data_IF_559006822652
#
_entry.id   IF_559006822652
#
_cell.length_a   1.000
_cell.length_b   1.000
_cell.length_c   1.000
_cell.angle_alpha   90.00
_cell.angle_beta   90.00
_cell.angle_gamma   90.00
#
_symmetry.space_group_name_H-M   'P 1'
#
loop_
_entity.id
_entity.type
_entity.pdbx_description
1 polymer ?
#
# COMPACT_ATOMS: atom_id res chain seq x y z
N UNK A 1 16.77 32.39 12.03
CA UNK A 1 16.60 31.59 12.50
C UNK A 1 16.59 30.45 13.27
N UNK A 2 17.21 30.60 14.36
CA UNK A 2 17.00 29.14 15.23
C UNK A 2 15.96 27.91 14.90
N UNK A 3 15.92 27.15 14.49
CA UNK A 3 14.57 25.88 14.27
C UNK A 3 14.69 25.34 15.66
N UNK A 4 13.57 25.52 16.74
CA UNK A 4 13.28 25.20 18.02
C UNK A 4 12.88 23.58 17.58
N UNK A 5 13.10 22.19 18.12
CA UNK A 5 12.31 21.10 17.90
C UNK A 5 11.73 20.96 19.60
N UNK A 6 10.34 20.50 19.28
CA UNK A 6 9.93 19.65 20.16
C UNK A 6 10.04 18.17 20.03
N UNK A 7 10.51 17.50 21.21
CA UNK A 7 10.76 16.46 21.93
C UNK A 7 9.62 15.70 22.24
N UNK A 8 9.35 14.33 21.68
CA UNK A 8 8.17 13.50 22.27
C UNK A 8 8.79 12.15 22.50
N UNK A 9 8.77 11.76 24.17
CA UNK A 9 9.40 10.53 24.56
C UNK A 9 7.78 9.65 24.17
N UNK A 10 8.17 8.48 23.85
CA UNK A 10 7.16 7.65 22.88
C UNK A 10 6.73 6.49 24.40
N UNK A 11 7.37 6.20 25.29
CA UNK A 11 7.47 5.40 26.48
C UNK A 11 6.03 6.06 26.58
N UNK A 12 5.99 7.52 27.05
CA UNK A 12 5.02 8.74 27.75
C UNK A 12 3.69 8.81 27.23
N UNK A 13 3.45 8.42 25.84
CA UNK A 13 2.71 8.29 25.03
C UNK A 13 1.53 7.45 24.89
N UNK A 14 0.31 7.30 24.77
CA UNK A 14 -0.72 6.26 24.75
C UNK A 14 -0.43 5.89 23.32
N UNK A 15 -1.02 4.88 23.19
CA UNK A 15 -1.11 4.33 21.61
C UNK A 15 -1.56 4.89 20.50
N UNK A 16 -2.85 6.16 20.95
CA UNK A 16 -3.40 6.51 20.11
C UNK A 16 -2.23 7.88 19.67
N UNK A 17 -2.20 8.38 20.18
CA UNK A 17 -0.65 9.58 20.35
C UNK A 17 0.70 9.44 20.06
N UNK A 18 0.90 7.61 19.91
CA UNK A 18 2.26 7.54 18.74
C UNK A 18 1.61 7.30 17.38
N UNK A 19 0.25 6.58 17.14
CA UNK A 19 -0.62 7.07 16.11
C UNK A 19 -0.67 8.02 15.29
N UNK A 20 -1.39 8.72 16.03
CA UNK A 20 -0.91 10.29 15.28
C UNK A 20 0.21 11.02 14.92
N UNK A 21 1.02 11.44 15.89
CA UNK A 21 2.48 11.61 15.33
C UNK A 21 2.77 10.32 14.46
N UNK A 22 3.17 9.42 14.27
CA UNK A 22 3.52 8.50 13.30
C UNK A 22 3.11 8.83 11.96
N UNK A 23 1.52 8.80 11.37
CA UNK A 23 0.83 9.09 10.47
C UNK A 23 0.35 10.17 10.42
N UNK A 24 1.11 11.38 10.84
CA UNK A 24 1.02 13.09 10.46
C UNK A 24 2.41 13.11 9.60
N UNK A 25 3.62 12.32 10.29
CA UNK A 25 4.99 12.29 9.51
C UNK A 25 5.32 11.82 8.48
N UNK A 26 4.69 10.45 9.08
CA UNK A 26 5.37 9.57 7.58
C UNK A 26 4.33 9.66 6.65
N UNK A 27 4.67 10.45 5.51
CA UNK A 27 3.46 10.60 4.48
C UNK A 27 4.28 11.35 3.43
N UNK A 28 3.95 11.22 2.18
CA UNK A 28 2.51 9.97 1.84
C UNK A 28 3.09 8.73 2.01
N UNK A 29 1.75 7.95 2.77
CA UNK A 29 1.46 6.49 2.61
C UNK A 29 1.33 5.79 1.29
N UNK A 30 1.85 5.41 0.54
CA UNK A 30 1.29 4.34 -0.38
C UNK A 30 -0.05 3.44 -0.42
N UNK A 31 -1.12 3.20 -1.27
CA UNK A 31 -1.99 2.55 -0.39
C UNK A 31 -2.27 1.39 -1.03
N UNK A 32 -2.39 0.58 -0.22
CA UNK A 32 -3.18 -1.00 -0.89
C UNK A 32 -4.47 -1.23 -0.95
N UNK A 33 -4.85 -0.86 -1.73
CA UNK A 33 -6.68 -2.00 -2.32
C UNK A 33 -6.43 -3.44 -2.48
N UNK A 34 -6.56 -4.49 -1.34
CA UNK A 34 -6.08 -5.87 -1.43
C UNK A 34 -7.16 -6.49 -1.74
N UNK A 35 -7.56 -7.09 -2.92
CA UNK A 35 -8.72 -7.97 -2.74
C UNK A 35 -7.85 -9.22 -2.60
N UNK A 36 -9.27 -10.39 -1.47
CA UNK A 36 -8.72 -11.69 -0.98
C UNK A 36 -9.66 -12.51 -1.15
N UNK A 37 -9.50 -13.93 -1.40
CA UNK A 37 -10.81 -15.23 -1.56
C UNK A 37 -10.62 -15.65 0.00
N UNK A 38 -11.89 -16.13 0.34
CA UNK A 38 -11.99 -17.09 1.85
C UNK A 38 -12.03 -18.67 1.25
N UNK A 39 -11.86 -19.48 1.43
CA UNK A 39 -11.73 -21.00 1.33
C UNK A 39 -13.05 -21.31 0.62
N UNK A 40 -14.25 -20.82 1.25
CA UNK A 40 -14.98 -21.15 0.66
C UNK A 40 -15.45 -20.45 -0.88
N UNK A 41 -14.43 -19.67 -1.05
CA UNK A 41 -14.74 -18.40 -2.51
C UNK A 41 -15.44 -17.66 -2.60
N UNK A 42 -15.50 -17.12 -1.33
CA UNK A 42 -16.21 -15.79 -0.73
C UNK A 42 -15.21 -14.14 -1.04
N UNK A 43 -15.85 -13.52 -2.45
CA UNK A 43 -14.40 -12.14 -2.43
C UNK A 43 -14.71 -11.50 -1.60
N UNK A 44 -13.03 -10.39 -0.92
CA UNK A 44 -13.30 -9.61 0.53
C UNK A 44 -12.44 -8.41 -0.78
N UNK A 45 -12.68 -7.41 -0.39
CA UNK A 45 -11.90 -6.22 -0.70
C UNK A 45 -11.11 -5.34 0.40
N UNK A 46 -10.28 -4.85 0.88
CA UNK A 46 -10.09 -4.02 2.02
C UNK A 46 -8.76 -2.71 1.37
N UNK A 47 -9.03 -1.56 1.85
CA UNK A 47 -7.56 -0.97 2.06
C UNK A 47 -7.08 -0.71 2.67
N UNK A 48 -5.34 -0.76 2.68
CA UNK A 48 -4.71 -0.63 3.79
C UNK A 48 -3.44 0.69 3.50
N UNK A 49 -3.08 1.51 4.66
CA UNK A 49 -2.16 2.63 4.32
C UNK A 49 -0.27 2.08 4.98
N UNK A 50 -0.39 1.08 5.63
CA UNK A 50 0.66 0.50 6.35
C UNK A 50 1.15 -0.33 5.46
N UNK A 51 1.81 0.40 3.91
CA UNK A 51 2.07 -0.63 2.65
C UNK A 51 3.39 0.08 2.21
N UNK A 52 4.08 -1.34 1.98
CA UNK A 52 5.49 -0.57 1.09
C UNK A 52 5.84 -2.05 0.42
N UNK A 53 7.00 -1.74 -0.52
CA UNK A 53 8.00 -2.40 -1.40
C UNK A 53 8.71 -2.79 -0.08
N UNK A 54 9.72 -3.68 -0.02
CA UNK A 54 10.96 -3.90 0.75
C UNK A 54 11.99 -4.57 -0.22
N UNK A 55 12.08 -5.32 -0.44
CA UNK A 55 12.98 -5.87 -1.98
C UNK A 55 12.82 -6.28 -2.87
N UNK A 56 13.76 -6.07 -4.29
CA UNK A 56 12.95 -6.73 -5.62
C UNK A 56 13.45 -7.70 -5.85
N UNK A 57 14.86 -8.17 -5.09
CA UNK A 57 14.99 -9.96 -5.39
C UNK A 57 15.17 -10.80 -4.17
N UNK A 58 14.54 -11.43 -3.70
CA UNK A 58 12.97 -11.54 -4.62
C UNK A 58 11.92 -10.22 -4.30
N UNK A 59 10.73 -10.07 -5.01
CA UNK A 59 9.89 -8.82 -5.25
C UNK A 59 9.20 -8.86 -4.62
N UNK A 60 9.62 -8.48 -2.62
CA UNK A 60 8.41 -8.74 -1.93
C UNK A 60 7.80 -7.51 -1.67
N UNK A 61 6.14 -7.22 -1.30
CA UNK A 61 5.86 -6.27 -0.34
C UNK A 61 5.36 -6.51 0.62
N UNK A 62 5.21 -5.60 1.61
CA UNK A 62 4.62 -5.55 2.83
C UNK A 62 3.28 -4.94 3.13
N UNK A 63 2.85 -5.33 4.10
CA UNK A 63 1.80 -4.84 4.11
C UNK A 63 0.62 -5.36 5.84
N UNK A 64 0.96 -4.32 6.62
CA UNK A 64 0.32 -4.47 7.96
C UNK A 64 -1.07 -4.38 8.19
N UNK A 65 -1.49 -5.11 8.36
CA UNK A 65 -3.42 -5.51 8.64
C UNK A 65 -3.66 -5.36 10.18
N UNK A 66 -4.37 -4.81 10.39
CA UNK A 66 -4.85 -4.07 11.81
C UNK A 66 -5.84 -5.12 12.20
N UNK A 67 -5.92 -5.93 13.73
CA UNK A 67 -6.60 -6.74 13.95
C UNK A 67 -8.13 -5.82 14.60
N UNK A 68 -9.20 -6.88 14.45
CA UNK A 68 -10.49 -6.57 14.99
C UNK A 68 -9.91 -5.90 16.12
N UNK A 69 -10.92 -5.29 17.23
CA UNK A 69 -11.01 -4.86 18.23
C UNK A 69 -10.93 -6.08 19.34
N UNK A 70 -11.19 -6.92 19.35
CA UNK A 70 -11.13 -8.36 20.04
C UNK A 70 -10.21 -9.27 19.66
N UNK A 71 -9.28 -8.75 19.04
CA UNK A 71 -8.16 -9.38 18.90
C UNK A 71 -7.76 -10.17 17.67
N UNK A 72 -8.88 -10.21 16.92
CA UNK A 72 -9.04 -11.59 15.81
C UNK A 72 -8.86 -10.61 14.45
N UNK A 73 -8.29 -11.53 13.55
CA UNK A 73 -7.74 -11.01 12.38
C UNK A 73 -9.08 -10.42 11.56
N UNK A 74 -8.80 -9.12 10.61
CA UNK A 74 -9.39 -8.73 9.89
C UNK A 74 -9.66 -9.83 8.46
N UNK A 75 -10.72 -9.79 7.68
CA UNK A 75 -11.37 -10.78 6.86
C UNK A 75 -9.94 -11.04 6.09
N UNK A 76 -9.62 -9.70 5.53
CA UNK A 76 -8.41 -9.59 4.51
C UNK A 76 -6.37 -10.23 4.97
N UNK A 77 -6.62 -10.16 6.05
CA UNK A 77 -5.40 -11.26 6.83
C UNK A 77 -5.81 -12.34 7.53
N UNK A 78 -7.37 -13.15 7.17
CA UNK A 78 -7.92 -14.36 7.60
C UNK A 78 -7.54 -15.11 6.24
N UNK A 79 -7.99 -14.44 5.71
CA UNK A 79 -8.51 -15.35 3.91
C UNK A 79 -6.46 -15.29 3.60
N UNK A 80 -5.77 -14.36 3.54
CA UNK A 80 -4.46 -14.78 3.17
C UNK A 80 -3.42 -15.62 3.76
N UNK A 81 -3.69 -15.77 5.50
CA UNK A 81 -3.54 -16.94 5.93
C UNK A 81 -3.65 -18.37 5.87
N UNK A 82 -5.07 -18.74 5.33
CA UNK A 82 -5.59 -19.61 5.05
C UNK A 82 -5.16 -19.63 3.21
N UNK A 83 -5.22 -18.95 2.85
CA UNK A 83 -5.12 -19.34 1.35
C UNK A 83 -3.92 -19.08 0.89
N UNK A 84 -2.84 -18.28 1.37
CA UNK A 84 -1.81 -17.98 0.76
C UNK A 84 -1.46 -16.93 -0.28
N UNK A 85 -2.80 -16.62 -0.85
CA UNK A 85 -3.13 -15.72 -2.08
C UNK A 85 -3.83 -14.26 -1.68
N UNK A 86 -3.45 -13.04 -2.53
CA UNK A 86 -4.09 -11.85 -2.76
C UNK A 86 -3.20 -10.82 -3.62
N UNK A 87 -4.50 -10.45 -3.59
CA UNK A 87 -4.21 -9.42 -5.11
C UNK A 87 -3.77 -7.90 -4.36
N UNK A 88 -2.96 -6.81 -4.92
CA UNK A 88 -2.51 -5.95 -4.40
C UNK A 88 -2.81 -4.72 -5.80
N UNK A 89 -3.77 -3.75 -5.15
CA UNK A 89 -4.14 -2.73 -6.10
C UNK A 89 -3.49 -1.43 -5.51
N UNK A 90 -2.90 -0.64 -6.69
CA UNK A 90 -2.54 0.78 -6.38
C UNK A 90 -3.98 1.73 -6.53
N UNK A 91 -4.17 2.40 -5.85
CA UNK A 91 -5.53 3.85 -5.84
C UNK A 91 -4.82 4.59 -6.75
N UNK A 92 -5.39 5.12 -7.68
CA UNK A 92 -5.31 6.49 -8.26
C UNK A 92 -6.50 7.59 -7.50
N UNK A 93 -6.08 8.31 -8.55
CA UNK A 93 -7.18 9.90 -7.92
C UNK A 93 -8.54 9.13 -8.07
N UNK A 94 -8.89 8.78 -9.23
CA UNK A 94 -10.37 8.14 -9.32
C UNK A 94 -10.57 7.30 -9.03
N UNK A 95 -9.82 5.97 -8.20
CA UNK A 95 -10.14 4.91 -7.40
C UNK A 95 -10.91 5.21 -5.99
N UNK A 96 -10.53 6.71 -5.41
CA UNK A 96 -10.40 7.15 -3.97
C UNK A 96 -11.67 6.69 -3.35
N UNK A 97 -13.02 7.07 -3.99
CA UNK A 97 -14.49 7.03 -3.71
C UNK A 97 -14.70 5.17 -3.29
N UNK A 98 -14.60 4.70 -4.01
CA UNK A 98 -14.94 2.98 -3.69
C UNK A 98 -13.98 3.03 -3.30
N UNK A 99 -12.41 2.87 -3.10
CA UNK A 99 -11.05 2.41 -2.03
C UNK A 99 -12.34 2.80 -0.83
N UNK A 100 -12.49 4.19 -0.63
CA UNK A 100 -12.70 4.06 0.58
C UNK A 100 -14.32 3.49 1.66
N UNK A 101 -15.11 2.82 0.39
CA UNK A 101 -16.18 1.69 0.48
C UNK A 101 -15.65 0.95 0.91
N UNK A 102 -14.76 0.44 0.25
CA UNK A 102 -13.80 -1.08 0.81
C UNK A 102 -12.98 -1.18 1.97
N UNK A 103 -13.05 0.66 2.46
CA UNK A 103 -12.64 0.38 3.91
C UNK A 103 -13.72 0.47 4.84
N UNK A 104 -14.70 0.64 5.03
CA UNK A 104 -15.92 0.30 5.81
C UNK A 104 -16.05 -0.83 6.32
N UNK A 105 -15.94 -0.76 7.69
CA UNK A 105 -16.62 -1.80 8.50
C UNK A 105 -18.23 -2.91 8.12
N UNK A 106 -18.08 -3.14 7.22
CA UNK A 106 -19.00 -4.12 6.54
C UNK A 106 -19.20 -5.81 7.27
N UNK A 107 -19.98 -6.84 8.01
CA UNK A 107 -20.20 -8.53 8.25
C UNK A 107 -19.57 -8.76 7.32
N UNK A 108 -19.40 -9.87 7.48
CA UNK A 108 -18.20 -10.96 7.12
C UNK A 108 -19.23 -11.48 5.72
N UNK A 109 -20.57 -11.55 5.36
CA UNK A 109 -21.19 -11.82 4.41
C UNK A 109 -21.73 -10.84 3.40
N UNK A 110 -21.22 -9.85 3.58
CA UNK A 110 -21.65 -8.65 2.30
C UNK A 110 -19.90 -8.53 1.34
N UNK A 111 -20.28 -8.32 0.18
CA UNK A 111 -19.27 -8.21 -0.91
C UNK A 111 -18.75 -7.00 -0.95
N UNK A 112 -18.03 -6.51 -0.62
CA UNK A 112 -17.68 -4.75 -0.93
C UNK A 112 -17.17 -4.22 -1.77
N UNK A 113 -17.06 -5.64 -3.11
CA UNK A 113 -16.67 -4.86 -4.57
C UNK A 113 -18.04 -4.75 -5.09
N UNK A 114 -18.81 -5.42 -4.98
CA UNK A 114 -20.21 -5.09 -5.23
C UNK A 114 -20.81 -3.66 -5.35
N UNK A 115 -20.69 -3.55 -3.65
CA UNK A 115 -21.49 -1.95 -2.95
C UNK A 115 -19.78 -0.92 -3.65
N UNK A 116 -18.99 -1.05 -3.90
CA UNK A 116 -18.21 -0.23 -4.57
C UNK A 116 -18.27 0.18 -6.05
N UNK A 117 -19.29 -1.05 -6.29
CA UNK A 117 -19.26 -0.90 -8.03
C UNK A 117 -17.77 -0.68 -8.63
N UNK A 118 -17.44 -1.93 -8.09
CA UNK A 118 -16.09 -2.47 -8.67
C UNK A 118 -16.06 -3.67 -9.54
N UNK A 119 -16.22 -3.51 -10.49
CA UNK A 119 -15.66 -4.40 -11.49
C UNK A 119 -14.30 -5.49 -11.45
N UNK A 120 -14.44 -6.63 -11.63
CA UNK A 120 -13.37 -7.87 -11.20
C UNK A 120 -12.69 -8.19 -12.11
N UNK A 121 -12.16 -9.58 -12.84
CA UNK A 121 -11.23 -10.06 -13.46
C UNK A 121 -10.32 -11.63 -12.46
N UNK A 122 -10.76 -12.28 -13.09
CA UNK A 122 -10.29 -13.68 -12.63
C UNK A 122 -8.51 -13.67 -12.31
N UNK A 123 -8.00 -14.09 -11.32
CA UNK A 123 -6.37 -13.90 -11.20
C UNK A 123 -5.84 -14.87 -11.95
N UNK A 124 -4.77 -14.37 -12.85
CA UNK A 124 -4.20 -15.55 -13.71
C UNK A 124 -3.24 -16.13 -12.64
N UNK A 125 -2.29 -15.69 -11.81
CA UNK A 125 -1.66 -16.69 -11.07
C UNK A 125 -2.04 -17.09 -9.30
N UNK A 126 -3.10 -16.24 -8.93
CA UNK A 126 -3.59 -16.50 -7.70
C UNK A 126 -5.35 -16.12 -7.69
N UNK A 127 -5.86 -17.19 -6.89
CA UNK A 127 -7.49 -16.56 -6.95
C UNK A 127 -8.19 -15.68 -6.96
N UNK A 128 -7.67 -15.06 -6.35
CA UNK A 128 -7.93 -13.45 -5.90
C UNK A 128 -8.38 -12.91 -7.23
N UNK A 129 -9.32 -12.08 -7.55
CA UNK A 129 -9.50 -11.26 -8.33
C UNK A 129 -9.21 -9.88 -8.67
N UNK A 130 -8.73 -9.23 -9.69
CA UNK A 130 -8.34 -8.09 -10.35
C UNK A 130 -9.05 -6.98 -10.33
N UNK A 131 -9.21 -5.70 -10.08
CA UNK A 131 -10.25 -4.78 -10.24
C UNK A 131 -9.22 -4.19 -11.26
N UNK A 132 -10.60 -3.58 -12.55
CA UNK A 132 -10.43 -3.78 -13.55
C UNK A 132 -9.79 -2.49 -13.83
N UNK A 133 -10.38 -1.11 -12.99
CA UNK A 133 -10.37 0.29 -12.85
C UNK A 133 -8.54 0.58 -12.68
N UNK A 134 -8.01 -0.38 -11.62
CA UNK A 134 -6.66 0.16 -11.13
C UNK A 134 -5.55 -0.35 -12.08
N UNK A 135 -5.25 1.02 -12.26
CA UNK A 135 -4.02 1.88 -12.61
C UNK A 135 -2.92 0.74 -12.94
N UNK A 136 -2.64 -0.16 -11.48
CA UNK A 136 -1.66 -1.33 -11.75
C UNK A 136 -2.09 -2.31 -10.18
N UNK A 137 -1.63 -3.39 -10.50
CA UNK A 137 -2.34 -4.77 -9.58
C UNK A 137 -0.84 -5.84 -9.58
N UNK A 138 -0.79 -6.53 -8.13
CA UNK A 138 0.07 -7.54 -8.69
C UNK A 138 -0.13 -8.55 -7.51
N UNK A 139 -0.22 -9.46 -8.31
CA UNK A 139 -0.92 -10.91 -7.95
C UNK A 139 0.64 -11.46 -6.60
N UNK A 140 0.08 -11.39 -5.63
CA UNK A 140 1.02 -12.45 -4.61
C UNK A 140 0.45 -13.29 -3.74
N UNK A 141 1.70 -14.24 -3.33
CA UNK A 141 2.32 -15.10 -2.50
C UNK A 141 2.36 -14.76 -1.33
N UNK A 142 1.65 -15.50 -0.45
CA UNK A 142 2.54 -15.06 1.19
C UNK A 142 3.43 -15.85 1.18
N UNK A 143 5.07 -14.93 1.61
CA UNK A 143 6.25 -15.80 2.29
C UNK A 143 6.23 -15.95 3.36
N UNK A 144 5.76 -14.80 4.35
CA UNK A 144 6.01 -14.48 5.77
C UNK A 144 4.98 -13.72 6.38
N UNK A 145 4.27 -14.25 7.48
CA UNK A 145 4.22 -13.30 8.45
C UNK A 145 5.11 -13.08 9.39
N UNK A 146 5.00 -11.88 10.42
CA UNK A 146 5.37 -11.20 11.48
C UNK A 146 4.27 -10.71 12.50
N UNK A 147 4.47 -11.21 13.17
CA UNK A 147 3.29 -10.89 14.32
C UNK A 147 3.91 -9.62 15.32
N UNK A 148 3.85 -8.22 15.02
CA UNK A 148 4.79 -7.38 15.61
C UNK A 148 4.33 -7.06 17.03
N UNK A 149 2.51 -7.28 16.86
CA UNK A 149 1.29 -6.95 18.59
C UNK A 149 0.51 -7.62 18.24
N UNK A 150 -0.22 -7.77 19.07
CA UNK A 150 -1.46 -8.11 19.55
C UNK A 150 -2.62 -7.24 18.38
N UNK A 151 -2.15 -6.31 17.79
CA UNK A 151 -3.31 -5.33 17.10
C UNK A 151 -2.72 -5.35 15.75
N UNK A 152 -2.03 -5.77 15.34
CA UNK A 152 -1.34 -5.93 13.89
C UNK A 152 -0.43 -7.21 13.42
N UNK A 153 -0.76 -7.68 11.84
CA UNK A 153 -0.04 -8.82 11.29
C UNK A 153 0.83 -8.22 10.31
N UNK A 154 1.92 -8.13 9.95
CA UNK A 154 2.82 -8.10 8.75
C UNK A 154 2.41 -9.10 7.83
N UNK A 155 1.95 -8.55 6.75
CA UNK A 155 2.13 -9.61 5.51
C UNK A 155 3.28 -9.38 4.82
N UNK A 156 3.97 -10.48 3.99
CA UNK A 156 5.41 -10.42 3.57
C UNK A 156 4.55 -10.96 2.12
N UNK A 157 4.01 -10.35 1.13
CA UNK A 157 4.04 -10.70 -0.22
C UNK A 157 4.94 -11.12 -1.25
N UNK A 158 5.00 -12.14 -1.90
CA UNK A 158 5.97 -12.37 -2.90
C UNK A 158 4.95 -11.76 -4.42
N UNK A 159 5.50 -10.52 -4.85
CA UNK A 159 4.78 -10.74 -6.22
C UNK A 159 5.06 -11.69 -7.23
N UNK A 160 4.36 -12.22 -7.88
CA UNK A 160 4.58 -13.73 -8.76
C UNK A 160 3.87 -12.57 -10.13
N UNK A 161 3.30 -11.95 -10.23
CA UNK A 161 2.51 -11.28 -11.60
C UNK A 161 2.44 -9.60 -11.10
N UNK A 162 2.63 -9.10 -12.19
CA UNK A 162 1.78 -7.28 -12.13
C UNK A 162 1.22 -7.25 -13.51
N UNK A 163 0.48 -6.40 -13.36
CA UNK A 163 -0.48 -5.48 -14.58
C UNK A 163 -0.33 -4.03 -14.10
N UNK A 164 -0.22 -3.71 -15.51
CA UNK A 164 0.04 -1.74 -15.58
C UNK A 164 -1.23 -2.37 -16.45
N UNK A 165 -2.16 -0.89 -16.50
CA UNK A 165 -2.87 -0.15 -17.66
C UNK A 165 -2.08 0.12 -18.94
N UNK A 166 -2.15 -0.22 -20.08
CA UNK A 166 -1.18 -0.31 -21.26
C UNK A 166 -0.76 0.85 -21.54
N UNK A 167 -1.42 1.93 -21.02
CA UNK A 167 -1.31 3.19 -21.60
C UNK A 167 -0.22 4.10 -20.31
N UNK A 168 -0.06 3.47 -19.30
CA UNK A 168 0.94 3.95 -18.64
C UNK A 168 2.45 3.44 -18.28
N UNK A 169 2.63 2.25 -19.34
CA UNK A 169 3.75 1.44 -19.25
C UNK A 169 4.35 1.40 -20.63
N UNK A 170 5.61 1.70 -20.37
CA UNK A 170 6.85 1.49 -21.66
C UNK A 170 7.57 -0.17 -21.56
N UNK A 171 6.81 -0.92 -22.41
CA UNK A 171 6.87 -2.56 -21.48
C UNK A 171 8.78 -2.44 -22.06
N UNK A 172 9.15 -1.84 -23.25
CA UNK A 172 10.35 -2.44 -23.34
C UNK A 172 11.84 -1.96 -22.40
N UNK A 173 11.34 -0.69 -21.97
CA UNK A 173 11.99 0.19 -21.21
C UNK A 173 12.08 -0.20 -19.80
N UNK A 174 10.71 -0.82 -19.49
CA UNK A 174 10.14 -0.92 -17.68
C UNK A 174 9.60 0.23 -17.05
N UNK A 175 9.51 1.20 -17.82
CA UNK A 175 9.06 2.67 -17.37
C UNK A 175 7.82 2.59 -17.21
N UNK A 176 7.54 3.16 -16.03
CA UNK A 176 6.19 3.16 -15.45
C UNK A 176 5.35 5.10 -15.39
N UNK A 177 4.59 5.47 -16.51
CA UNK A 177 4.18 6.53 -15.98
C UNK A 177 3.35 7.45 -14.78
N UNK A 178 4.25 7.93 -13.89
CA UNK A 178 4.19 7.68 -12.31
C UNK A 178 2.96 9.56 -12.34
N UNK A 179 2.88 10.15 -13.29
CA UNK A 179 2.09 11.09 -13.43
C UNK A 179 0.89 10.61 -13.78
N UNK A 180 0.84 9.91 -14.85
CA UNK A 180 -0.31 9.16 -15.78
C UNK A 180 -1.20 8.39 -14.63
N UNK A 181 -0.32 7.49 -13.43
CA UNK A 181 -0.78 6.42 -12.71
C UNK A 181 -2.12 7.32 -12.15
N UNK A 182 -1.13 8.97 -11.36
CA UNK A 182 -1.86 9.62 -10.62
C UNK A 182 -2.43 8.54 -9.11
N UNK A 183 -1.30 8.24 -8.64
CA UNK A 183 -1.80 7.74 -7.27
C UNK A 183 -1.68 8.56 -6.25
N UNK A 184 -2.66 8.03 -5.61
CA UNK A 184 -2.96 8.67 -4.37
C UNK A 184 -2.50 8.36 -2.98
N UNK A 185 -1.72 9.17 -2.18
CA UNK A 185 -1.03 8.55 -0.89
C UNK A 185 -1.86 9.63 -0.12
N UNK A 186 -2.11 8.33 1.09
CA UNK A 186 -2.92 8.59 2.62
C UNK A 186 -1.68 9.73 3.44
N UNK A 187 -2.22 10.36 4.02
CA UNK A 187 -1.68 11.60 4.59
C UNK A 187 -2.41 11.27 6.53
N UNK A 188 -2.22 12.37 6.85
CA UNK A 188 -2.41 12.37 8.30
C UNK A 188 -3.93 12.52 8.66
N UNK A 189 -4.53 11.54 9.81
CA UNK A 189 -6.06 11.57 9.30
C UNK A 189 -6.88 11.36 8.35
N UNK A 190 -8.02 11.84 7.94
CA UNK A 190 -8.89 11.49 6.72
C UNK A 190 -7.87 12.74 5.51
N UNK A 191 -6.78 12.85 5.21
CA UNK A 191 -6.23 13.84 4.28
C UNK A 191 -5.46 12.95 3.36
N UNK A 192 -5.85 13.20 1.74
CA UNK A 192 -4.88 12.75 0.71
C UNK A 192 -3.55 13.59 -0.35
N UNK A 193 -3.17 12.94 -0.95
CA UNK A 193 -1.97 13.90 -1.72
C UNK A 193 -2.17 13.09 -3.04
N UNK A 194 -2.42 14.06 -4.46
CA UNK A 194 -1.94 13.42 -5.18
C UNK A 194 -0.41 13.62 -5.70
N UNK A 195 0.06 12.71 -6.77
CA UNK A 195 1.47 12.84 -7.15
C UNK A 195 1.53 13.76 -8.34
N UNK A 196 1.14 14.81 -8.38
CA UNK A 196 1.46 15.44 -9.64
C UNK A 196 2.95 16.65 -9.63
N UNK A 197 3.46 16.89 -8.08
CA UNK A 197 4.03 17.76 -8.32
C UNK A 197 5.48 16.87 -8.34
N UNK A 198 5.92 16.90 -9.15
CA UNK A 198 7.21 16.06 -9.49
C UNK A 198 8.52 17.12 -9.78
N UNK A 199 10.04 16.84 -9.00
CA UNK A 199 10.83 17.18 -9.63
C UNK A 199 12.27 16.38 -9.41
N UNK A 200 12.80 16.13 -10.90
CA UNK A 200 14.08 15.25 -10.78
C UNK A 200 15.35 15.79 -10.25
N UNK A 201 15.68 14.74 -9.36
CA UNK A 201 17.45 14.82 -8.62
C UNK A 201 18.36 14.36 -9.01
N UNK A 202 19.21 13.93 -9.61
CA UNK A 202 19.95 13.07 -9.48
C UNK A 202 20.96 13.30 -8.47
N UNK A 203 21.29 12.05 -7.66
CA UNK A 203 22.53 12.01 -6.60
C UNK A 203 23.63 11.84 -6.97
N UNK A 204 24.67 13.32 -6.84
CA UNK A 204 25.55 13.18 -7.24
C UNK A 204 26.86 11.67 -6.84
N UNK A 205 27.79 11.45 -8.07
CA UNK A 205 28.87 10.51 -7.34
C UNK A 205 29.17 11.48 -6.37
N UNK A 206 30.05 10.95 -5.55
CA UNK A 206 31.30 11.47 -4.27
C UNK A 206 32.23 12.09 -5.36
N UNK A 207 32.80 11.96 -6.09
CA UNK A 207 34.24 12.52 -6.97
C UNK A 207 33.01 13.50 -7.22
N UNK A 208 32.14 13.87 -7.86
CA UNK A 208 31.48 14.86 -8.58
C UNK A 208 31.13 16.32 -7.60
N UNK A 209 30.81 15.39 -6.90
CA UNK A 209 30.57 16.31 -5.25
C UNK A 209 31.68 16.88 -4.17
N UNK A 210 32.87 16.35 -4.57
CA UNK A 210 33.99 16.65 -3.78
C UNK A 210 34.84 17.99 -4.59
N UNK A 211 34.71 17.62 -5.91
CA UNK A 211 35.22 18.34 -7.11
C UNK A 211 34.61 20.07 -6.71
N UNK A 212 32.84 19.98 -6.86
CA UNK A 212 32.10 21.27 -6.76
C UNK A 212 32.31 21.97 -5.38
N UNK A 213 32.73 21.44 -4.78
CA UNK A 213 33.04 21.52 -3.37
C UNK A 213 34.71 21.86 -3.09
N UNK A 214 35.46 21.92 -4.16
CA UNK A 214 37.54 22.41 -4.51
C UNK A 214 36.73 23.52 -5.22
N UNK A 215 35.82 23.68 -6.60
CA UNK A 215 35.94 24.51 -6.91
C UNK A 215 35.63 25.96 -6.56
N UNK A 216 34.39 25.76 -5.39
CA UNK A 216 33.84 26.70 -4.44
C UNK A 216 34.18 27.48 -3.20
N UNK A 217 35.70 26.72 -2.90
CA UNK A 217 36.55 27.49 -2.41
C UNK A 217 37.42 27.95 -2.69
#
# INVERSE_FOLDING_TARGET
>A
MTMTSHAFDFADLTPKERYKLLIGTVIPRPIALITTVAEDGTPNAGSFSFFNILTHDPAIMAVGIEHKPDGTPKDTAANILATGEFTVHISDHALVDQMEICSIKFPEDVDELTLAGLETVPGEVVRCPRITAAPAAFECHLTQTVPVSPARTIVLGEVKRMFVRETLVDVENHYVDQIGIDAVGRLGGHLYARQLDQFERVTPTAEAFMADLEAKG
#
